data_IF_306323921816
#
_entry.id   IF_306323921816
#
_cell.length_a   1.000
_cell.length_b   1.000
_cell.length_c   1.000
_cell.angle_alpha   90.00
_cell.angle_beta   90.00
_cell.angle_gamma   90.00
#
_symmetry.space_group_name_H-M   'P 1'
#
loop_
_entity.id
_entity.type
_entity.pdbx_description
1 polymer ?
#
# COMPACT_ATOMS: atom_id res chain seq x y z
N UNK A 1 -41.83 48.55 -34.47
CA UNK A 1 -41.08 48.42 -33.27
C UNK A 1 -40.65 47.08 -33.03
N UNK A 2 -39.47 47.29 -32.54
CA UNK A 2 -38.69 46.17 -32.17
C UNK A 2 -38.12 46.43 -30.87
N UNK A 3 -38.70 45.98 -29.95
CA UNK A 3 -38.09 46.02 -28.49
C UNK A 3 -36.85 45.28 -28.67
N UNK A 4 -35.71 46.08 -28.13
CA UNK A 4 -34.32 45.47 -27.83
C UNK A 4 -34.34 44.82 -26.33
N UNK A 5 -34.40 43.81 -25.74
CA UNK A 5 -34.51 42.82 -24.59
C UNK A 5 -32.69 43.43 -24.20
N UNK A 6 -33.14 44.44 -23.03
CA UNK A 6 -31.68 44.49 -22.47
C UNK A 6 -31.19 43.40 -21.56
N UNK A 7 -29.60 42.57 -21.72
CA UNK A 7 -29.17 42.20 -21.20
C UNK A 7 -28.45 42.57 -19.92
N UNK A 8 -28.98 41.62 -18.75
CA UNK A 8 -28.13 42.36 -17.42
C UNK A 8 -27.24 42.03 -17.26
N UNK A 9 -26.55 42.86 -16.22
CA UNK A 9 -24.60 43.05 -16.01
C UNK A 9 -24.32 41.66 -15.70
N UNK A 10 -23.29 41.10 -15.99
CA UNK A 10 -22.88 40.08 -15.40
C UNK A 10 -21.83 40.61 -14.28
N UNK A 11 -22.50 39.97 -13.18
CA UNK A 11 -21.76 39.92 -11.82
C UNK A 11 -20.71 39.75 -11.56
N UNK A 12 -19.42 40.38 -11.29
CA UNK A 12 -18.66 40.41 -11.11
C UNK A 12 -18.15 39.43 -10.20
N UNK A 13 -16.95 38.21 -10.91
CA UNK A 13 -16.15 37.46 -10.04
C UNK A 13 -15.94 37.72 -8.90
N UNK A 14 -16.33 37.23 -7.23
CA UNK A 14 -15.88 37.16 -6.40
C UNK A 14 -14.88 36.98 -6.33
N UNK A 15 -13.85 37.88 -5.42
CA UNK A 15 -12.24 37.89 -5.55
C UNK A 15 -11.97 36.30 -4.71
N UNK A 16 -11.38 35.57 -5.96
CA UNK A 16 -10.84 33.92 -6.07
C UNK A 16 -9.89 33.83 -4.47
N UNK A 17 -10.46 33.06 -3.87
CA UNK A 17 -9.12 33.07 -2.49
C UNK A 17 -8.12 32.23 -3.52
N UNK A 18 -6.78 32.55 -3.27
CA UNK A 18 -5.39 32.21 -3.61
C UNK A 18 -5.45 30.76 -4.00
N UNK A 19 -5.50 29.63 -4.77
CA UNK A 19 -5.50 27.92 -4.68
C UNK A 19 -4.41 27.32 -3.75
N UNK A 20 -3.58 28.31 -3.69
CA UNK A 20 -2.84 28.24 -2.09
C UNK A 20 -2.63 28.00 -0.84
N UNK A 21 -3.95 29.02 -0.55
CA UNK A 21 -4.79 29.31 0.69
C UNK A 21 -5.29 27.97 1.20
N UNK A 22 -6.03 27.38 0.54
CA UNK A 22 -7.29 26.37 0.11
C UNK A 22 -6.22 24.93 0.53
N UNK A 23 -5.38 24.86 0.27
CA UNK A 23 -4.49 23.63 0.47
C UNK A 23 -3.47 23.67 1.66
N UNK A 24 -2.91 24.68 2.29
CA UNK A 24 -2.57 24.79 3.47
C UNK A 24 -3.78 24.71 4.17
N UNK A 25 -4.95 25.58 4.46
CA UNK A 25 -6.13 25.30 5.20
C UNK A 25 -6.25 24.00 5.19
N UNK A 26 -6.25 23.15 4.68
CA UNK A 26 -6.69 21.45 4.23
C UNK A 26 -5.82 20.79 5.10
N UNK A 27 -4.61 21.39 4.81
CA UNK A 27 -3.51 20.50 5.10
C UNK A 27 -3.00 20.78 7.23
N UNK A 28 -3.67 21.71 7.55
CA UNK A 28 -3.43 22.85 8.75
C UNK A 28 -4.40 21.74 9.50
N UNK A 29 -5.74 21.55 8.89
CA UNK A 29 -6.81 21.26 9.47
C UNK A 29 -6.31 19.33 9.78
N UNK A 30 -5.92 18.85 8.38
CA UNK A 30 -5.82 17.39 8.78
C UNK A 30 -4.61 17.25 10.09
N UNK A 31 -3.62 17.67 9.95
CA UNK A 31 -2.30 17.93 11.13
C UNK A 31 -3.13 17.98 12.35
N UNK A 32 -4.13 19.02 12.63
CA UNK A 32 -4.79 19.65 14.11
C UNK A 32 -5.27 18.51 14.60
N UNK A 33 -6.44 17.76 13.58
CA UNK A 33 -6.89 16.53 14.11
C UNK A 33 -5.92 15.36 14.52
N UNK A 34 -4.64 15.08 13.82
CA UNK A 34 -4.08 14.44 14.57
C UNK A 34 -3.22 14.69 15.48
N UNK A 35 -3.09 15.74 15.46
CA UNK A 35 -2.29 16.29 16.94
C UNK A 35 -3.32 16.59 18.26
N UNK A 36 -4.41 16.74 17.68
CA UNK A 36 -5.28 16.52 19.08
C UNK A 36 -5.71 15.22 19.21
N UNK A 37 -5.49 14.28 18.32
CA UNK A 37 -6.06 13.44 18.73
C UNK A 37 -4.88 12.50 19.48
N UNK A 38 -3.39 12.71 19.37
CA UNK A 38 -2.31 12.24 20.11
C UNK A 38 -2.49 13.12 21.42
N UNK A 39 -2.31 14.58 21.41
CA UNK A 39 -2.90 15.26 22.71
C UNK A 39 -3.99 14.51 23.89
N UNK A 40 -5.19 14.23 23.43
CA UNK A 40 -6.10 13.52 24.31
C UNK A 40 -5.63 12.46 24.60
N UNK A 41 -5.10 11.50 23.96
CA UNK A 41 -4.62 10.52 24.28
C UNK A 41 -3.40 10.44 25.23
N UNK A 42 -2.15 11.37 25.22
CA UNK A 42 -1.01 11.82 25.92
C UNK A 42 -1.57 12.12 27.59
N UNK A 43 -2.79 13.08 27.41
CA UNK A 43 -3.64 13.63 28.41
C UNK A 43 -4.42 12.20 29.54
N UNK A 44 -5.32 11.51 28.43
CA UNK A 44 -5.77 10.30 28.86
C UNK A 44 -5.04 9.36 30.05
N UNK A 45 -3.78 8.87 29.28
CA UNK A 45 -3.08 8.15 29.24
C UNK A 45 -2.06 8.89 30.50
N UNK A 46 -1.96 9.74 31.13
CA UNK A 46 -1.01 10.17 32.17
C UNK A 46 -2.56 10.34 33.35
N UNK A 47 -3.21 11.01 32.59
CA UNK A 47 -4.70 10.37 33.96
C UNK A 47 -4.88 9.24 34.48
N UNK A 48 -4.86 8.31 33.90
CA UNK A 48 -5.40 6.91 34.12
C UNK A 48 -4.05 6.34 34.34
N UNK A 49 -2.89 6.45 34.17
CA UNK A 49 -1.40 5.71 34.90
C UNK A 49 -2.15 4.05 34.34
N UNK A 50 -2.11 3.73 33.50
CA UNK A 50 -2.28 2.39 32.76
C UNK A 50 -1.28 1.91 32.23
N UNK A 51 -0.78 0.77 32.49
CA UNK A 51 0.69 0.22 32.14
C UNK A 51 0.23 -0.04 30.48
N UNK A 52 -1.15 -0.42 30.47
CA UNK A 52 -2.03 -1.11 29.12
C UNK A 52 -1.93 -0.08 28.15
N UNK A 53 -2.46 1.05 28.42
CA UNK A 53 -2.15 2.45 27.29
C UNK A 53 -1.11 3.19 27.48
N UNK A 54 0.17 3.41 27.72
CA UNK A 54 1.30 4.57 27.48
C UNK A 54 0.98 5.59 26.90
N UNK A 55 1.69 6.98 27.29
CA UNK A 55 1.57 7.87 27.03
C UNK A 55 2.19 7.75 25.77
N UNK A 56 2.19 8.84 25.02
CA UNK A 56 2.57 8.53 23.43
C UNK A 56 4.20 9.13 23.51
N UNK A 57 4.41 10.00 24.00
CA UNK A 57 5.25 10.44 24.42
C UNK A 57 6.68 9.34 24.67
N UNK A 58 6.02 8.82 25.49
CA UNK A 58 7.10 7.36 26.61
C UNK A 58 7.74 5.98 25.23
N UNK A 59 6.36 6.19 24.57
CA UNK A 59 6.10 5.29 23.16
C UNK A 59 7.46 6.22 22.20
N UNK A 60 7.44 7.05 22.20
CA UNK A 60 8.19 7.75 21.10
C UNK A 60 9.66 7.62 21.65
N UNK A 61 10.11 7.92 22.78
CA UNK A 61 11.28 7.62 23.79
C UNK A 61 11.91 6.52 23.59
N UNK A 62 10.74 5.29 23.98
CA UNK A 62 11.36 4.34 23.84
C UNK A 62 11.59 3.36 22.36
N UNK A 63 10.81 3.89 21.09
CA UNK A 63 11.20 3.45 19.89
C UNK A 63 12.20 4.00 19.47
N UNK A 64 12.65 5.42 20.14
CA UNK A 64 14.14 6.06 19.22
C UNK A 64 15.14 4.94 20.27
N UNK A 65 15.16 4.78 21.64
CA UNK A 65 16.35 4.03 22.35
C UNK A 65 16.18 2.45 21.59
N UNK A 66 15.01 2.04 21.17
CA UNK A 66 15.56 0.56 20.57
C UNK A 66 15.99 0.26 19.55
N UNK A 67 15.65 1.67 18.61
CA UNK A 67 15.90 1.02 17.18
C UNK A 67 16.85 2.14 16.70
N UNK A 68 16.83 3.05 17.26
CA UNK A 68 17.62 4.59 16.55
C UNK A 68 19.01 4.92 17.58
N UNK A 69 19.12 4.07 18.80
CA UNK A 69 20.19 4.72 19.67
C UNK A 69 21.61 3.98 18.84
N UNK A 70 21.58 3.29 17.79
CA UNK A 70 22.90 2.63 17.49
C UNK A 70 23.78 3.15 17.20
N UNK A 71 25.32 2.68 17.07
CA UNK A 71 26.45 3.87 16.39
C UNK A 71 26.30 3.91 14.98
N UNK A 72 26.88 5.02 14.67
CA UNK A 72 26.93 5.87 13.55
C UNK A 72 27.50 5.08 12.16
N UNK A 73 28.46 4.04 12.88
CA UNK A 73 28.90 2.96 10.63
C UNK A 73 27.49 2.06 11.12
N UNK A 74 26.30 1.86 11.65
CA UNK A 74 24.94 1.22 11.26
C UNK A 74 23.75 2.26 10.95
N UNK A 75 24.09 3.17 10.81
CA UNK A 75 23.47 4.51 10.37
C UNK A 75 22.10 4.82 11.72
N UNK A 76 23.04 4.89 12.85
CA UNK A 76 22.44 5.33 14.10
C UNK A 76 20.98 3.96 14.67
N UNK A 77 21.21 3.19 13.66
CA UNK A 77 20.28 1.44 13.97
C UNK A 77 21.01 0.77 14.92
N UNK A 78 20.04 0.58 15.98
CA UNK A 78 20.54 -0.96 16.77
C UNK A 78 20.93 -2.38 16.38
N UNK A 79 21.65 -3.31 16.80
CA UNK A 79 21.25 -3.97 16.85
C UNK A 79 20.06 -5.11 16.50
N UNK A 80 19.09 -4.67 17.16
CA UNK A 80 17.83 -4.68 16.96
C UNK A 80 17.08 -4.18 16.10
N UNK A 81 17.09 -3.58 15.65
CA UNK A 81 16.68 -2.82 14.52
C UNK A 81 16.92 -3.62 13.02
N UNK A 82 18.21 -3.45 13.14
CA UNK A 82 19.10 -4.66 11.86
C UNK A 82 18.62 -6.34 11.81
N UNK A 83 18.29 -6.34 13.33
CA UNK A 83 17.82 -8.42 13.46
C UNK A 83 16.51 -8.00 12.85
N UNK A 84 15.76 -7.57 13.18
CA UNK A 84 14.12 -7.42 12.93
C UNK A 84 13.26 -6.87 12.00
N UNK A 85 13.82 -5.64 12.03
CA UNK A 85 13.20 -4.75 10.61
C UNK A 85 14.07 -4.95 9.65
N UNK A 86 15.04 -5.09 9.16
CA UNK A 86 15.16 -5.19 8.34
C UNK A 86 15.04 -6.72 7.33
N UNK A 87 15.23 -7.68 7.86
CA UNK A 87 14.70 -8.98 7.77
C UNK A 87 13.04 -9.25 7.44
N UNK A 88 12.41 -8.25 7.87
CA UNK A 88 10.85 -8.07 7.45
C UNK A 88 10.81 -7.56 6.33
N UNK A 89 10.94 -6.30 6.37
CA UNK A 89 10.60 -5.58 5.21
C UNK A 89 12.15 -6.44 3.71
N UNK A 90 12.68 -6.96 4.56
CA UNK A 90 13.40 -7.73 2.90
C UNK A 90 12.06 -8.51 2.26
N UNK A 91 12.20 -9.87 3.22
CA UNK A 91 10.55 -10.81 3.04
C UNK A 91 9.46 -10.28 2.40
N UNK A 92 8.93 -8.84 3.19
CA UNK A 92 7.89 -8.36 2.14
C UNK A 92 8.44 -7.68 0.83
N UNK A 93 9.24 -6.94 1.06
CA UNK A 93 9.64 -6.31 -0.49
C UNK A 93 10.54 -7.79 -1.61
N UNK A 94 10.47 -9.20 -0.90
CA UNK A 94 10.36 -9.96 -2.02
C UNK A 94 9.25 -10.78 -2.34
N UNK A 95 8.22 -10.65 -1.31
CA UNK A 95 7.02 -11.54 -1.80
C UNK A 95 5.93 -10.66 -2.52
N UNK A 96 5.64 -9.12 -2.10
CA UNK A 96 5.33 -7.81 -2.79
C UNK A 96 5.96 -8.31 -4.51
N UNK A 97 6.78 -7.98 -4.23
CA UNK A 97 8.08 -8.14 -5.88
C UNK A 97 7.40 -9.22 -6.80
N UNK A 98 7.09 -10.42 -5.93
CA UNK A 98 6.81 -11.94 -7.02
C UNK A 98 5.70 -11.34 -7.10
N UNK A 99 4.45 -11.12 -5.89
CA UNK A 99 2.95 -11.16 -6.30
C UNK A 99 2.97 -9.63 -7.39
N UNK A 100 3.72 -8.84 -7.74
CA UNK A 100 3.46 -7.59 -8.39
C UNK A 100 4.04 -7.98 -9.72
N UNK A 101 4.93 -8.79 -9.88
CA UNK A 101 5.47 -9.37 -11.53
C UNK A 101 4.30 -10.65 -12.00
N UNK A 102 3.93 -11.68 -10.60
CA UNK A 102 3.33 -12.14 -11.39
C UNK A 102 1.92 -11.90 -11.59
N UNK A 103 1.23 -10.91 -10.89
CA UNK A 103 -0.08 -10.67 -10.60
C UNK A 103 -0.46 -9.41 -12.28
N UNK A 104 0.45 -8.54 -12.34
CA UNK A 104 0.71 -8.23 -13.89
C UNK A 104 0.75 -8.65 -14.90
N UNK A 105 1.87 -9.92 -14.75
CA UNK A 105 1.96 -10.85 -15.87
C UNK A 105 0.54 -11.43 -16.62
N UNK A 106 0.02 -12.20 -15.35
CA UNK A 106 -1.16 -13.15 -15.49
C UNK A 106 -2.00 -12.18 -15.64
N UNK A 107 -2.41 -11.19 -14.78
CA UNK A 107 -3.60 -9.85 -14.93
C UNK A 107 -3.66 -9.72 -16.46
N UNK A 108 -2.56 -9.09 -16.94
CA UNK A 108 -2.33 -8.91 -18.82
C UNK A 108 -3.09 -9.97 -19.72
N UNK A 109 -2.14 -11.26 -19.23
CA UNK A 109 -2.30 -12.45 -19.74
C UNK A 109 -4.30 -12.59 -19.82
N UNK A 110 -4.65 -13.02 -19.22
CA UNK A 110 -5.74 -12.80 -18.57
C UNK A 110 -7.37 -12.23 -19.33
N UNK A 111 -6.85 -10.75 -18.91
CA UNK A 111 -7.50 -9.62 -19.34
C UNK A 111 -7.48 -9.13 -20.63
N UNK A 112 -6.38 -9.64 -21.70
CA UNK A 112 -6.62 -9.44 -22.93
C UNK A 112 -7.66 -10.12 -23.63
N UNK A 113 -8.43 -11.40 -23.14
CA UNK A 113 -9.58 -12.13 -23.62
C UNK A 113 -10.64 -12.22 -22.70
N UNK A 114 -11.77 -11.48 -23.43
CA UNK A 114 -13.03 -11.70 -22.71
C UNK A 114 -13.16 -13.01 -22.47
N UNK A 115 -12.89 -14.00 -23.32
CA UNK A 115 -13.65 -15.21 -23.17
C UNK A 115 -12.86 -15.99 -22.05
N UNK A 116 -11.05 -15.47 -21.89
CA UNK A 116 -10.54 -16.16 -21.13
C UNK A 116 -10.54 -15.67 -19.57
N UNK A 117 -11.19 -14.84 -19.51
CA UNK A 117 -11.59 -13.65 -18.13
C UNK A 117 -12.70 -14.67 -17.73
N UNK A 118 -14.06 -15.00 -18.35
CA UNK A 118 -15.08 -15.01 -18.16
C UNK A 118 -15.06 -17.15 -17.89
N UNK A 119 -14.10 -17.45 -18.12
CA UNK A 119 -13.82 -18.54 -18.11
C UNK A 119 -12.68 -18.47 -16.41
N UNK A 120 -11.93 -17.79 -16.31
CA UNK A 120 -11.17 -17.33 -14.92
C UNK A 120 -11.96 -16.68 -13.88
N UNK A 121 -12.96 -15.79 -14.58
CA UNK A 121 -13.34 -15.33 -13.01
C UNK A 121 -14.11 -16.19 -12.23
N UNK A 122 -14.63 -17.47 -12.04
CA UNK A 122 -15.44 -18.10 -10.51
C UNK A 122 -13.80 -18.80 -10.29
N UNK A 123 -13.07 -18.86 -10.86
CA UNK A 123 -11.82 -19.03 -9.72
C UNK A 123 -11.00 -18.21 -9.41
N UNK A 124 -11.11 -17.15 -9.71
CA UNK A 124 -9.82 -15.75 -9.31
C UNK A 124 -11.33 -15.60 -8.02
N UNK A 125 -12.73 -15.50 -8.19
CA UNK A 125 -13.45 -15.05 -7.31
C UNK A 125 -13.41 -15.97 -5.60
N UNK A 126 -12.71 -17.38 -6.07
CA UNK A 126 -12.70 -18.56 -5.06
C UNK A 126 -11.94 -17.88 -4.29
N UNK A 127 -10.61 -17.88 -5.60
CA UNK A 127 -8.99 -18.10 -4.90
C UNK A 127 -8.80 -16.77 -3.51
N UNK A 128 -9.46 -15.17 -4.04
CA UNK A 128 -9.56 -14.51 -3.53
C UNK A 128 -10.60 -14.53 -1.81
N UNK A 129 -11.53 -15.28 -2.16
CA UNK A 129 -12.09 -15.56 -1.21
C UNK A 129 -11.63 -15.72 0.26
N UNK A 130 -10.50 -17.20 0.17
CA UNK A 130 -10.03 -17.64 1.43
C UNK A 130 -8.86 -16.63 1.67
N UNK A 131 -9.29 -16.66 3.02
CA UNK A 131 -8.83 -15.59 3.71
C UNK A 131 -7.29 -15.90 3.85
N UNK A 132 -6.24 -15.67 3.57
CA UNK A 132 -4.81 -15.39 3.11
C UNK A 132 -4.36 -16.13 4.82
N UNK A 133 -5.10 -15.26 5.88
CA UNK A 133 -3.81 -15.71 7.39
C UNK A 133 -4.02 -17.35 7.50
N UNK A 134 -5.81 -18.13 6.74
CA UNK A 134 -5.68 -18.97 7.26
C UNK A 134 -5.11 -20.22 6.40
N UNK A 135 -4.21 -20.19 5.39
CA UNK A 135 -3.77 -20.66 4.47
C UNK A 135 -1.97 -21.00 5.30
N UNK A 136 -1.20 -20.17 6.04
CA UNK A 136 -0.37 -20.10 6.72
C UNK A 136 0.09 -20.79 7.10
N UNK A 137 -1.08 -21.75 7.90
CA UNK A 137 -0.32 -23.27 8.47
C UNK A 137 -0.15 -23.96 7.48
N UNK A 138 -0.96 -24.33 6.19
CA UNK A 138 -0.20 -25.08 5.06
C UNK A 138 0.75 -24.54 4.77
N UNK A 139 1.47 -23.13 4.46
CA UNK A 139 2.95 -23.30 4.07
C UNK A 139 3.66 -23.52 5.53
N UNK A 140 3.58 -23.62 6.44
CA UNK A 140 4.54 -24.54 7.65
C UNK A 140 5.14 -25.78 7.04
N UNK A 141 3.46 -26.52 6.85
CA UNK A 141 3.55 -27.99 6.85
C UNK A 141 3.99 -27.86 5.33
N UNK A 142 4.38 -27.11 4.47
CA UNK A 142 4.86 -27.70 2.99
C UNK A 142 6.49 -26.95 2.41
N UNK A 143 6.95 -26.05 3.62
CA UNK A 143 8.11 -25.27 3.44
C UNK A 143 8.86 -25.17 5.06
N UNK A 144 8.38 -25.57 5.92
CA UNK A 144 8.61 -25.87 7.18
C UNK A 144 8.34 -24.14 7.46
N UNK A 145 9.06 -23.74 8.67
CA UNK A 145 8.98 -22.43 9.52
C UNK A 145 10.16 -21.89 8.72
N UNK A 146 9.97 -20.53 8.43
CA UNK A 146 10.94 -19.81 7.98
C UNK A 146 10.68 -18.97 6.64
N UNK A 147 11.78 -17.79 6.21
CA UNK A 147 11.92 -17.11 4.91
C UNK A 147 11.10 -17.73 3.59
N UNK A 148 11.09 -18.63 3.39
CA UNK A 148 10.21 -19.51 2.28
C UNK A 148 8.41 -19.29 2.63
N UNK A 149 8.61 -19.86 3.69
CA UNK A 149 6.76 -20.16 3.82
C UNK A 149 6.49 -18.47 4.35
N UNK A 150 7.16 -17.34 4.95
CA UNK A 150 6.70 -16.09 5.00
C UNK A 150 7.07 -15.39 3.83
N UNK A 151 7.63 -15.97 2.98
CA UNK A 151 7.75 -14.99 1.74
C UNK A 151 6.42 -15.48 0.49
N UNK A 152 5.77 -17.03 1.03
CA UNK A 152 4.68 -17.56 -0.12
C UNK A 152 3.51 -16.83 0.34
N UNK A 153 3.71 -17.09 1.79
CA UNK A 153 2.12 -16.33 2.55
C UNK A 153 2.13 -15.20 2.15
N UNK A 154 3.02 -14.04 1.67
CA UNK A 154 2.75 -13.03 1.22
C UNK A 154 2.69 -12.64 -0.12
N UNK A 155 3.12 -13.64 -1.14
CA UNK A 155 3.45 -13.81 -2.25
C UNK A 155 1.61 -13.93 -2.26
N UNK A 156 0.94 -15.27 -2.16
CA UNK A 156 -0.67 -15.55 -2.36
C UNK A 156 -1.40 -14.65 -1.36
N UNK A 157 -1.24 -13.74 -0.29
CA UNK A 157 -2.00 -12.45 -0.30
C UNK A 157 -2.19 -11.60 -1.56
N UNK A 158 -0.92 -10.94 -1.87
CA UNK A 158 -0.58 -9.71 -2.52
C UNK A 158 -1.07 -10.27 -4.17
N UNK A 159 -0.97 -11.45 -4.71
CA UNK A 159 -1.18 -11.64 -6.04
C UNK A 159 -2.60 -11.19 -6.55
N UNK A 160 -3.36 -11.69 -5.86
CA UNK A 160 -5.14 -11.20 -6.09
C UNK A 160 -5.27 -10.17 -6.24
N UNK A 161 -4.99 -8.74 -5.28
CA UNK A 161 -5.21 -7.27 -6.06
C UNK A 161 -4.33 -6.74 -7.35
N UNK A 162 -3.47 -7.45 -7.54
CA UNK A 162 -2.81 -6.95 -8.46
C UNK A 162 -3.19 -7.36 -10.15
N UNK A 163 -3.57 -8.83 -9.78
CA UNK A 163 -4.18 -9.42 -11.11
C UNK A 163 -5.47 -9.14 -11.21
N UNK A 164 -6.52 -9.26 -10.40
CA UNK A 164 -7.76 -8.79 -10.95
C UNK A 164 -7.20 -7.21 -11.69
N UNK A 165 -7.26 -6.00 -10.62
CA UNK A 165 -6.87 -5.15 -11.29
C UNK A 165 -6.39 -4.77 -12.54
N UNK A 166 -5.26 -5.82 -12.83
CA UNK A 166 -4.36 -5.44 -13.65
C UNK A 166 -5.53 -6.23 -15.10
N UNK A 167 -6.46 -7.14 -14.77
CA UNK A 167 -6.76 -7.83 -15.98
C UNK A 167 -8.07 -6.95 -16.08
N UNK A 168 -8.57 -6.25 -15.56
CA UNK A 168 -9.98 -5.03 -15.60
C UNK A 168 -9.00 -4.32 -15.95
N UNK A 169 -7.72 -3.55 -15.79
CA UNK A 169 -7.63 -2.62 -16.71
C UNK A 169 -7.27 -2.92 -17.73
N UNK A 170 -6.37 -4.05 -18.10
CA UNK A 170 -5.77 -4.59 -19.73
C UNK A 170 -7.80 -5.10 -20.58
N UNK A 171 -8.78 -5.42 -19.57
CA UNK A 171 -9.72 -5.13 -20.35
C UNK A 171 -10.77 -4.08 -20.99
N UNK A 172 -10.54 -2.89 -20.01
CA UNK A 172 -11.39 -1.68 -20.06
C UNK A 172 -10.68 -0.82 -21.29
N UNK A 173 -9.76 -1.16 -21.96
CA UNK A 173 -8.64 -0.18 -22.64
C UNK A 173 -9.61 0.04 -23.99
N UNK A 174 -9.98 1.54 -24.43
CA UNK A 174 -10.89 1.76 -25.06
C UNK A 174 -10.67 0.84 -26.40
N UNK A 175 -11.93 0.55 -27.27
CA UNK A 175 -12.25 0.07 -28.17
C UNK A 175 -11.45 0.89 -29.30
N UNK A 176 -11.71 1.72 -29.48
CA UNK A 176 -11.39 3.06 -30.75
C UNK A 176 -9.93 3.10 -30.86
N UNK A 177 -9.42 2.90 -29.44
CA UNK A 177 -8.02 2.61 -29.69
C UNK A 177 -7.49 1.47 -29.81
N UNK A 178 -8.27 0.66 -29.80
CA UNK A 178 -7.89 -0.54 -30.29
C UNK A 178 -7.99 -0.69 -31.95
N UNK A 179 -9.11 -0.58 -32.34
CA UNK A 179 -9.45 0.05 -33.95
C UNK A 179 -8.20 0.93 -34.55
N UNK A 180 -8.10 2.06 -33.77
CA UNK A 180 -6.95 2.79 -34.51
C UNK A 180 -5.53 1.61 -34.29
N UNK A 181 -4.81 1.37 -33.40
CA UNK A 181 -3.79 0.06 -33.36
C UNK A 181 -3.91 -0.82 -34.53
N UNK A 182 -5.59 -1.26 -34.48
CA UNK A 182 -5.36 -2.39 -35.81
C UNK A 182 -5.37 -1.65 -37.40
N UNK A 183 -5.59 -0.80 -37.80
CA UNK A 183 -5.21 0.16 -38.70
C UNK A 183 -4.05 0.53 -38.95
N UNK A 184 -3.33 0.71 -37.86
CA UNK A 184 -1.70 1.37 -37.91
C UNK A 184 -0.97 0.10 -37.70
N UNK A 185 -1.62 -1.25 -37.60
CA UNK A 185 -0.95 -2.56 -38.12
C UNK A 185 0.39 -3.06 -36.59
N UNK A 186 -0.19 -2.14 -36.02
CA UNK A 186 0.58 -2.53 -34.56
C UNK A 186 0.65 -4.15 -34.58
N UNK A 187 1.75 -4.63 -34.29
CA UNK A 187 2.28 -5.59 -33.92
C UNK A 187 1.63 -6.39 -32.57
N UNK A 188 1.53 -7.49 -31.76
CA UNK A 188 0.71 -7.61 -30.67
C UNK A 188 1.54 -6.88 -29.65
N UNK A 189 2.88 -7.09 -29.60
CA UNK A 189 3.90 -6.73 -28.33
C UNK A 189 3.94 -4.94 -28.28
N UNK A 190 3.64 -4.34 -29.58
CA UNK A 190 3.61 -2.83 -29.68
C UNK A 190 2.45 -2.73 -29.13
N UNK A 191 1.16 -3.07 -29.69
CA UNK A 191 -0.27 -2.90 -28.76
C UNK A 191 -0.46 -3.25 -27.46
N UNK A 192 0.33 -3.40 -26.67
CA UNK A 192 0.61 -4.08 -24.81
C UNK A 192 1.30 -3.01 -24.75
N UNK A 193 2.89 -2.81 -25.12
CA UNK A 193 3.37 -1.66 -25.06
C UNK A 193 2.77 -0.21 -24.93
N UNK A 194 2.25 0.07 -26.02
CA UNK A 194 1.93 1.37 -26.13
C UNK A 194 0.69 1.88 -25.80
N UNK A 195 -0.53 0.56 -25.89
CA UNK A 195 -2.00 0.75 -25.48
C UNK A 195 -2.58 0.29 -24.49
N UNK A 196 -2.24 -0.97 -24.06
CA UNK A 196 -2.90 -1.84 -23.46
C UNK A 196 -1.95 -1.49 -21.66
N UNK A 197 -0.61 -1.44 -21.56
CA UNK A 197 0.05 -0.95 -20.44
C UNK A 197 0.05 0.24 -20.16
N UNK A 198 -0.21 1.55 -20.57
CA UNK A 198 -0.29 2.52 -20.52
C UNK A 198 -1.81 2.54 -20.01
N UNK A 199 -2.53 2.14 -20.98
CA UNK A 199 -4.29 2.39 -19.94
C UNK A 199 -4.36 1.95 -19.08
N UNK A 200 -3.87 0.59 -18.97
CA UNK A 200 -4.25 -0.31 -17.56
C UNK A 200 -2.85 0.36 -16.34
N UNK A 201 -2.19 1.33 -16.57
CA UNK A 201 -1.51 1.69 -15.81
C UNK A 201 -2.37 1.98 -14.38
N UNK A 202 -3.02 3.12 -14.13
CA UNK A 202 -3.81 3.32 -13.03
C UNK A 202 -4.74 2.46 -12.38
N UNK A 203 -5.03 1.27 -12.61
CA UNK A 203 -5.55 0.12 -12.52
C UNK A 203 -4.62 -0.84 -11.55
N UNK A 204 -3.55 -0.95 -12.52
CA UNK A 204 -2.51 -1.97 -11.55
C UNK A 204 -1.73 -1.24 -10.50
N UNK A 205 -1.52 0.34 -10.31
CA UNK A 205 -1.46 0.91 -8.92
C UNK A 205 -2.38 0.87 -8.09
N UNK A 206 -3.72 0.66 -8.15
CA UNK A 206 -4.67 0.68 -7.55
C UNK A 206 -4.63 -0.70 -6.97
N UNK A 207 -3.99 -1.81 -7.83
CA UNK A 207 -3.95 -2.99 -7.47
C UNK A 207 -2.92 -3.12 -6.37
N UNK A 208 -1.58 -2.60 -6.71
CA UNK A 208 -0.41 -2.47 -6.21
C UNK A 208 -0.39 -1.75 -4.61
N UNK A 209 -1.21 -0.78 -4.82
CA UNK A 209 -1.55 0.27 -3.28
C UNK A 209 -2.49 -1.15 -2.43
N UNK A 210 -3.53 -2.00 -2.58
CA UNK A 210 -4.07 -2.94 -1.51
C UNK A 210 -3.12 -4.04 -2.01
N UNK A 211 -2.58 -4.54 -2.84
CA UNK A 211 -1.34 -5.41 -2.21
C UNK A 211 -0.46 -5.04 -0.97
N UNK A 212 0.19 -3.90 -1.16
CA UNK A 212 1.24 -3.36 -0.33
C UNK A 212 1.02 -3.40 1.30
N UNK A 213 -0.72 -2.65 1.31
CA UNK A 213 -1.34 -3.11 2.73
C UNK A 213 -1.38 -4.75 3.04
N UNK A 214 -1.63 -5.65 1.95
CA UNK A 214 -1.87 -6.76 2.44
C UNK A 214 -0.63 -7.67 2.98
N UNK A 215 0.59 -7.20 1.74
CA UNK A 215 2.04 -7.99 2.12
C UNK A 215 2.34 -7.51 3.42
N UNK A 216 2.30 -6.35 3.86
CA UNK A 216 2.58 -5.49 5.21
C UNK A 216 1.78 -6.74 6.15
N UNK A 217 0.55 -7.02 6.45
CA UNK A 217 -0.46 -7.48 7.40
C UNK A 217 0.36 -9.14 7.03
N UNK A 218 0.44 -9.71 5.81
CA UNK A 218 0.85 -11.01 6.06
C UNK A 218 2.29 -11.20 6.15
N UNK A 219 3.09 -10.05 6.27
CA UNK A 219 4.74 -10.30 6.67
C UNK A 219 4.70 -10.41 8.14
N UNK A 220 3.70 -9.40 9.00
CA UNK A 220 3.39 -9.27 10.43
C UNK A 220 3.39 -10.55 10.74
N UNK A 221 1.90 -10.84 10.33
CA UNK A 221 1.05 -12.16 10.75
C UNK A 221 2.15 -13.63 10.69
N UNK A 222 2.76 -13.36 9.56
CA UNK A 222 3.22 -14.83 9.55
C UNK A 222 4.73 -15.11 11.04
N UNK A 223 5.17 -13.84 10.72
CA UNK A 223 6.48 -14.09 11.61
C UNK A 223 5.83 -13.82 13.60
N UNK A 224 4.24 -13.23 13.27
CA UNK A 224 3.64 -13.67 14.63
C UNK A 224 3.60 -15.76 14.72
N UNK A 225 3.92 -16.60 14.24
CA UNK A 225 3.65 -17.76 14.63
C UNK A 225 5.10 -18.28 15.85
N UNK A 226 5.10 -18.85 16.50
CA UNK A 226 6.21 -20.06 16.75
C UNK A 226 6.77 -20.74 16.08
N UNK A 227 8.31 -20.71 16.74
CA UNK A 227 9.37 -20.89 15.38
C UNK A 227 9.99 -19.59 14.73
N UNK A 228 9.32 -18.47 14.66
CA UNK A 228 10.18 -16.94 14.07
C UNK A 228 11.34 -16.90 14.76
N UNK A 229 12.50 -16.74 14.32
CA UNK A 229 13.43 -16.34 15.30
C UNK A 229 13.91 -14.72 14.68
N UNK A 230 13.34 -14.27 14.23
CA UNK A 230 13.85 -12.32 13.71
C UNK A 230 12.75 -12.17 12.95
N UNK A 231 12.14 -10.86 13.02
CA UNK A 231 11.05 -10.09 12.43
C UNK A 231 10.75 -9.18 13.64
N UNK A 232 10.14 -8.33 12.90
CA UNK A 232 8.97 -7.34 14.02
C UNK A 232 8.13 -7.83 14.15
N UNK A 233 7.07 -8.86 13.78
CA UNK A 233 6.08 -9.99 14.20
C UNK A 233 6.87 -10.66 15.43
N UNK A 234 7.92 -11.39 15.39
CA UNK A 234 8.53 -12.11 16.13
C UNK A 234 8.87 -10.88 17.21
N UNK A 235 9.10 -9.97 17.30
CA UNK A 235 9.68 -8.93 18.35
C UNK A 235 7.63 -8.59 19.28
N UNK A 236 6.75 -8.41 18.19
CA UNK A 236 5.84 -7.90 18.99
C UNK A 236 5.53 -9.59 19.78
N UNK A 237 5.63 -10.96 19.42
CA UNK A 237 5.38 -12.42 19.98
C UNK A 237 6.45 -11.83 21.67
N UNK A 238 7.39 -11.57 21.94
CA UNK A 238 8.63 -11.98 22.19
C UNK A 238 8.36 -10.30 23.28
N UNK A 239 8.04 -9.50 22.67
CA UNK A 239 7.66 -8.40 23.99
C UNK A 239 6.34 -8.63 24.67
N UNK A 240 5.13 -9.02 24.04
CA UNK A 240 3.65 -9.77 24.78
C UNK A 240 4.51 -10.79 26.16
N UNK A 241 5.09 -11.57 25.26
CA UNK A 241 5.06 -12.44 26.35
C UNK A 241 6.37 -12.09 27.78
N UNK A 242 7.02 -10.95 27.47
CA UNK A 242 7.67 -10.33 28.51
C UNK A 242 6.95 -9.49 29.19
N UNK A 243 5.64 -9.05 28.86
CA UNK A 243 4.55 -7.38 29.63
C UNK A 243 5.07 -7.00 29.02
N UNK A 244 5.91 -6.78 28.30
CA UNK A 244 6.69 -4.99 28.23
C UNK A 244 5.89 -4.23 26.81
N UNK A 245 4.89 -3.88 27.35
CA UNK A 245 3.82 -3.18 26.26
C UNK A 245 4.40 -2.37 26.08
N UNK A 246 5.60 -1.42 25.50
CA UNK A 246 5.75 -0.24 25.49
C UNK A 246 6.77 -0.80 23.80
N UNK A 247 7.71 -1.35 24.46
CA UNK A 247 8.39 -2.51 23.00
C UNK A 247 6.45 -2.40 21.81
N UNK A 248 5.75 -3.16 22.41
CA UNK A 248 4.67 -3.58 21.79
C UNK A 248 3.91 -2.26 20.99
N UNK A 249 3.32 -1.57 21.43
CA UNK A 249 3.35 -0.26 21.33
C UNK A 249 4.20 0.76 20.27
N UNK A 250 5.69 0.70 20.53
CA UNK A 250 6.63 1.19 19.40
C UNK A 250 6.61 0.27 18.44
N UNK A 251 6.72 -1.36 18.40
CA UNK A 251 6.14 -2.01 16.97
C UNK A 251 5.24 -1.52 16.46
N UNK A 252 3.61 -1.43 16.90
CA UNK A 252 2.50 -0.52 16.52
C UNK A 252 2.81 0.62 15.70
N UNK A 253 3.00 1.57 16.53
CA UNK A 253 3.66 2.84 15.73
C UNK A 253 4.50 2.49 14.62
N UNK A 254 5.75 1.91 14.96
CA UNK A 254 6.53 1.64 13.26
C UNK A 254 5.71 0.88 12.19
N UNK A 255 5.27 -0.01 12.46
CA UNK A 255 4.19 -0.27 11.49
C UNK A 255 3.08 0.52 10.85
N UNK A 256 2.49 1.14 11.52
CA UNK A 256 1.79 2.15 10.84
C UNK A 256 2.84 3.42 10.03
N UNK A 257 3.84 3.25 10.81
CA UNK A 257 5.03 4.56 10.02
C UNK A 257 5.33 3.64 8.52
N UNK A 258 5.48 2.48 8.91
CA UNK A 258 6.16 1.86 7.82
C UNK A 258 5.11 1.49 6.76
N UNK A 259 3.91 1.58 6.99
CA UNK A 259 3.05 1.31 5.90
C UNK A 259 2.62 2.26 5.29
N UNK A 260 2.57 4.03 6.29
CA UNK A 260 2.47 5.35 5.12
C UNK A 260 3.65 5.43 4.24
N UNK A 261 4.83 5.32 5.18
CA UNK A 261 5.86 5.81 4.06
C UNK A 261 6.16 4.75 3.12
N UNK A 262 5.95 3.65 2.76
CA UNK A 262 5.70 2.92 1.83
C UNK A 262 4.30 2.91 0.89
N UNK A 263 3.33 2.61 0.89
CA UNK A 263 2.51 3.75 0.53
C UNK A 263 2.51 5.18 0.01
N UNK A 264 3.13 6.08 0.84
CA UNK A 264 3.47 7.61 0.20
C UNK A 264 4.44 7.48 -1.05
N UNK A 265 5.41 6.55 -0.67
CA UNK A 265 6.99 5.99 -1.66
C UNK A 265 5.98 5.65 -3.01
N UNK A 266 4.93 4.41 -2.97
CA UNK A 266 3.94 4.22 -3.86
C UNK A 266 3.79 5.08 -4.73
N UNK A 267 2.64 5.99 -4.14
CA UNK A 267 2.03 7.18 -4.66
C UNK A 267 2.83 8.56 -5.81
N UNK A 268 4.08 8.14 -5.30
CA UNK A 268 5.15 9.24 -5.50
C UNK A 268 5.45 8.19 -7.06
N UNK A 269 6.05 7.28 -7.39
CA UNK A 269 5.92 6.49 -8.26
C UNK A 269 5.08 6.27 -9.34
N UNK A 270 3.75 6.65 -8.93
CA UNK A 270 2.44 6.14 -9.62
C UNK A 270 2.18 7.95 -10.34
N UNK A 271 2.55 8.88 -9.37
CA UNK A 271 2.85 10.30 -10.15
C UNK A 271 3.63 10.27 -11.39
N UNK A 272 4.69 9.97 -10.95
CA UNK A 272 5.78 9.40 -11.95
C UNK A 272 5.74 9.16 -13.13
N UNK A 273 4.68 7.72 -13.49
CA UNK A 273 4.68 7.10 -14.58
C UNK A 273 3.29 7.48 -15.04
N UNK A 274 2.24 7.70 -14.13
CA UNK A 274 0.82 7.80 -14.70
C UNK A 274 0.78 9.18 -14.91
N UNK A 275 0.93 10.22 -14.57
CA UNK A 275 1.35 11.69 -14.58
C UNK A 275 1.93 11.96 -15.68
N UNK A 276 2.66 11.66 -16.68
CA UNK A 276 3.43 12.01 -17.63
C UNK A 276 2.44 11.64 -19.05
N UNK A 277 1.33 10.52 -18.84
CA UNK A 277 0.64 10.54 -19.75
C UNK A 277 -0.68 11.67 -19.93
N UNK A 278 -1.02 12.27 -18.86
CA UNK A 278 -2.10 13.18 -18.92
C UNK A 278 -2.15 14.83 -18.48
N UNK A 279 -1.54 15.26 -20.08
CA UNK A 279 -1.32 16.56 -21.00
C UNK A 279 -2.53 16.23 -21.75
N UNK A 280 -3.72 16.59 -21.48
CA UNK A 280 -5.11 16.31 -22.56
C UNK A 280 -4.63 18.29 -22.16
N UNK A 281 -4.82 19.27 -23.07
CA UNK A 281 -5.06 20.48 -22.94
C UNK A 281 -6.92 20.48 -22.34
N UNK A 282 -7.39 21.05 -22.16
CA UNK A 282 -8.96 21.72 -21.98
C UNK A 282 -9.32 21.55 -22.87
#
# INVERSE_FOLDING_TARGET
MTARAEVPPRGSPGAGQAPGSVAVRHALLRWSVLASAVAVWQLAARAHGSVYFPPPVDIARHAVDLWFSGPARHVFLTEEAVGNILPSLGRMAAGFGIAAAAGIALGIAIGRSRRVYALCDPVLQFARAVPPPALVPVFVVLLDFGTPMQIASIVLSAVWPVLINTAEGARDTDPLRIEVAAVLRLTPLERLRFLILPSALPRIFAGLRLSLSLSLILMVFSELLPGTANGIGFTLTDAQSRSDLLTVWAALVLLGALGHLLNTGLLAVEKRLVGRGRTTPP
#
